data_IF_359558098799
#
_entry.id   IF_359558098799
#
_cell.length_a   1.000
_cell.length_b   1.000
_cell.length_c   1.000
_cell.angle_alpha   90.00
_cell.angle_beta   90.00
_cell.angle_gamma   90.00
#
_symmetry.space_group_name_H-M   'P 1'
#
loop_
_entity.id
_entity.type
_entity.pdbx_description
1 polymer ?
#
# COMPACT_ATOMS: atom_id res chain seq x y z
N UNK A 1 -33.61 -31.41 -33.92
CA UNK A 1 -33.16 -30.00 -32.52
C UNK A 1 -32.11 -29.37 -32.62
N UNK A 2 -32.42 -27.97 -32.54
CA UNK A 2 -31.64 -27.30 -32.72
C UNK A 2 -31.87 -25.99 -31.45
N UNK A 3 -30.51 -26.03 -30.72
CA UNK A 3 -30.81 -25.76 -29.52
C UNK A 3 -30.02 -23.99 -29.88
N UNK A 4 -30.81 -23.04 -29.75
CA UNK A 4 -30.05 -22.08 -29.43
C UNK A 4 -28.57 -21.51 -29.44
N UNK A 5 -27.41 -21.22 -30.17
CA UNK A 5 -26.32 -20.74 -29.28
C UNK A 5 -26.76 -19.81 -28.74
N UNK A 6 -26.35 -19.71 -27.45
CA UNK A 6 -26.36 -18.73 -26.23
C UNK A 6 -25.69 -17.66 -26.42
N UNK A 7 -26.19 -16.62 -25.44
CA UNK A 7 -26.50 -15.68 -25.26
C UNK A 7 -24.72 -15.13 -25.83
N UNK A 8 -24.44 -14.19 -26.48
CA UNK A 8 -23.15 -14.06 -27.56
C UNK A 8 -23.03 -13.05 -26.57
N UNK A 9 -22.42 -12.79 -25.34
CA UNK A 9 -21.49 -11.69 -24.64
C UNK A 9 -20.22 -11.25 -25.14
N UNK A 10 -20.12 -9.80 -25.63
CA UNK A 10 -18.42 -9.57 -25.97
C UNK A 10 -17.75 -9.44 -24.37
N UNK A 11 -17.15 -9.69 -24.53
CA UNK A 11 -16.29 -9.82 -23.21
C UNK A 11 -15.56 -8.13 -23.05
N UNK A 12 -15.45 -7.48 -21.99
CA UNK A 12 -15.23 -6.04 -21.44
C UNK A 12 -13.83 -5.97 -22.31
N UNK A 13 -13.23 -4.68 -22.62
CA UNK A 13 -12.15 -3.97 -23.24
C UNK A 13 -11.10 -3.88 -21.88
N UNK A 14 -9.93 -4.61 -22.24
CA UNK A 14 -9.00 -4.17 -20.58
C UNK A 14 -8.46 -3.13 -20.17
N UNK A 15 -8.68 -1.96 -21.30
CA UNK A 15 -8.72 -1.10 -20.76
C UNK A 15 -9.98 -0.01 -20.14
N UNK A 16 -11.17 -0.66 -19.85
CA UNK A 16 -12.01 -0.43 -18.83
C UNK A 16 -11.88 -1.21 -17.54
N UNK A 17 -11.11 -2.04 -17.14
CA UNK A 17 -10.57 -2.75 -16.31
C UNK A 17 -9.45 -1.70 -15.00
N UNK A 18 -8.74 -1.57 -16.45
CA UNK A 18 -7.54 -0.47 -15.75
C UNK A 18 -8.44 0.65 -15.34
N UNK A 19 -9.24 1.56 -15.85
CA UNK A 19 -10.16 2.98 -15.40
C UNK A 19 -10.66 2.95 -14.62
N UNK A 20 -11.43 1.63 -14.46
CA UNK A 20 -11.87 0.82 -12.50
C UNK A 20 -10.98 1.36 -11.80
N UNK A 21 -9.57 0.26 -11.96
CA UNK A 21 -8.75 -0.10 -10.99
C UNK A 21 -8.17 1.65 -10.29
N UNK A 22 -7.57 2.20 -11.70
CA UNK A 22 -6.95 3.37 -11.39
C UNK A 22 -8.17 4.72 -10.48
N UNK A 23 -9.40 4.25 -10.88
CA UNK A 23 -10.25 5.17 -9.73
C UNK A 23 -10.78 4.65 -8.35
N UNK A 24 -10.46 3.40 -8.15
CA UNK A 24 -10.39 2.97 -7.03
C UNK A 24 -9.00 3.07 -6.01
N UNK A 25 -7.50 3.62 -6.71
CA UNK A 25 -6.88 4.06 -5.95
C UNK A 25 -6.28 5.33 -5.66
N UNK A 26 -7.46 6.37 -6.13
CA UNK A 26 -7.58 7.56 -5.59
C UNK A 26 -8.40 8.04 -5.07
N UNK A 27 -8.34 8.84 -3.90
CA UNK A 27 -9.40 9.58 -3.32
C UNK A 27 -10.83 9.82 -3.85
N UNK A 28 -11.70 9.13 -4.51
CA UNK A 28 -12.29 9.55 -5.50
C UNK A 28 -14.29 9.39 -4.89
N UNK A 29 -15.01 10.39 -5.49
CA UNK A 29 -16.08 9.91 -4.96
C UNK A 29 -16.87 8.73 -5.21
N UNK A 30 -16.08 7.80 -6.15
CA UNK A 30 -16.75 6.52 -6.38
C UNK A 30 -16.12 5.58 -5.57
N UNK A 31 -14.57 5.44 -4.92
CA UNK A 31 -14.01 5.02 -3.32
C UNK A 31 -15.26 5.14 -2.84
N UNK A 32 -15.17 6.34 -2.00
CA UNK A 32 -16.54 6.69 -1.10
C UNK A 32 -17.59 5.79 -1.27
N UNK A 33 -17.75 6.23 -2.04
CA UNK A 33 -19.38 5.64 -2.09
C UNK A 33 -19.04 3.78 -2.12
N UNK A 34 -18.41 2.77 -2.35
CA UNK A 34 -17.99 1.71 -1.90
C UNK A 34 -17.23 1.05 -0.65
N UNK A 35 -16.76 2.32 -0.23
CA UNK A 35 -16.48 2.26 1.63
C UNK A 35 -17.44 2.92 2.73
N UNK A 36 -18.46 3.88 2.14
CA UNK A 36 -19.24 4.29 2.82
C UNK A 36 -20.23 3.24 4.15
N UNK A 37 -19.84 2.35 3.59
CA UNK A 37 -20.86 1.11 5.09
C UNK A 37 -19.48 0.52 5.90
N UNK A 38 -18.25 0.83 4.99
CA UNK A 38 -17.51 0.20 6.23
C UNK A 38 -17.62 0.71 6.76
N UNK A 39 -16.92 -0.25 8.32
CA UNK A 39 -16.72 0.64 9.65
C UNK A 39 -15.06 0.51 9.89
N UNK A 40 -14.02 1.91 10.22
CA UNK A 40 -13.38 2.05 10.50
C UNK A 40 -13.34 3.32 11.33
N UNK A 41 -12.16 3.38 12.25
CA UNK A 41 -11.78 4.37 13.07
C UNK A 41 -10.41 5.17 12.26
N UNK A 42 -10.06 6.99 12.55
CA UNK A 42 -9.20 7.44 12.69
C UNK A 42 -8.39 7.41 13.72
N UNK A 43 -7.73 5.76 13.56
CA UNK A 43 -6.60 5.45 14.94
C UNK A 43 -5.82 4.10 14.53
N UNK A 44 -4.31 4.79 14.43
CA UNK A 44 -3.89 3.63 13.64
C UNK A 44 -4.14 1.87 14.48
N UNK A 45 -4.19 2.16 15.61
CA UNK A 45 -4.35 0.91 15.86
C UNK A 45 -5.41 -0.25 15.66
N UNK A 46 -6.82 0.25 15.05
CA UNK A 46 -7.92 -0.30 14.10
C UNK A 46 -7.19 -0.73 12.89
N UNK A 47 -7.65 -2.03 12.86
CA UNK A 47 -7.70 -3.00 11.82
C UNK A 47 -8.01 -2.55 10.58
N UNK A 48 -9.13 -2.16 10.24
CA UNK A 48 -9.42 -1.21 8.71
C UNK A 48 -9.13 0.46 8.64
N UNK A 49 -8.97 0.87 9.54
CA UNK A 49 -8.22 2.52 10.48
C UNK A 49 -6.85 2.59 9.81
N UNK A 50 -5.99 1.61 10.35
CA UNK A 50 -4.37 2.03 9.44
C UNK A 50 -4.41 1.81 8.28
N UNK A 51 -5.24 1.24 7.56
CA UNK A 51 -4.64 0.53 6.19
C UNK A 51 -5.67 2.24 5.40
N UNK A 52 -6.48 2.38 5.95
CA UNK A 52 -6.84 4.08 5.39
C UNK A 52 -5.93 4.92 5.50
N UNK A 53 -5.93 5.14 7.09
CA UNK A 53 -4.69 6.47 6.88
C UNK A 53 -3.07 6.07 6.52
N UNK A 54 -2.83 4.70 6.21
CA UNK A 54 -1.70 4.90 5.13
C UNK A 54 -1.93 4.99 3.57
N UNK A 55 -3.38 4.41 3.04
CA UNK A 55 -3.82 5.17 1.96
C UNK A 55 -3.86 6.74 1.43
N UNK A 56 -4.24 7.29 2.57
CA UNK A 56 -4.19 8.76 2.57
C UNK A 56 -2.89 9.38 2.54
N UNK A 57 -2.10 8.75 3.38
CA UNK A 57 -0.63 9.28 3.76
C UNK A 57 0.41 9.29 2.37
N UNK A 58 0.03 8.02 2.26
CA UNK A 58 0.80 7.92 0.82
C UNK A 58 0.51 8.23 -0.58
N UNK A 59 -0.67 9.34 -0.50
CA UNK A 59 -1.85 9.83 -1.53
C UNK A 59 -1.01 11.16 -1.50
N UNK A 60 -0.72 11.96 -0.42
CA UNK A 60 -0.47 13.10 0.25
C UNK A 60 0.75 13.35 -0.11
N UNK A 61 1.75 11.94 0.20
CA UNK A 61 2.94 11.95 -0.10
C UNK A 61 3.82 11.24 -1.51
N UNK A 62 2.80 11.58 -2.51
CA UNK A 62 3.04 10.83 -3.81
C UNK A 62 4.35 11.41 -4.51
N UNK A 63 4.20 12.84 -4.56
CA UNK A 63 5.26 13.91 -4.81
C UNK A 63 6.64 13.98 -4.28
N UNK A 64 6.66 13.30 -3.05
CA UNK A 64 7.60 13.01 -2.33
C UNK A 64 8.47 11.84 -2.94
N UNK A 65 7.50 10.84 -2.96
CA UNK A 65 7.88 9.04 -3.35
C UNK A 65 8.51 9.30 -4.56
N UNK A 66 8.08 9.92 -5.68
CA UNK A 66 8.35 10.63 -7.08
C UNK A 66 9.89 10.98 -6.80
N UNK A 67 10.13 12.25 -6.10
CA UNK A 67 11.57 12.64 -5.84
C UNK A 67 12.36 11.82 -5.28
N UNK A 68 11.75 10.80 -4.65
CA UNK A 68 12.81 9.47 -4.07
C UNK A 68 13.34 8.68 -5.08
N UNK A 69 12.41 7.93 -5.87
CA UNK A 69 12.79 7.32 -7.01
C UNK A 69 12.85 7.70 -7.74
N UNK A 70 13.74 8.96 -7.90
CA UNK A 70 14.58 9.73 -8.95
C UNK A 70 15.56 9.75 -8.13
N UNK A 71 15.94 9.84 -7.01
CA UNK A 71 17.27 10.02 -6.62
C UNK A 71 17.86 8.51 -6.57
N UNK A 72 16.76 7.55 -6.10
CA UNK A 72 17.33 6.15 -6.05
C UNK A 72 18.01 5.58 -7.58
N UNK A 73 17.52 5.87 -8.67
CA UNK A 73 17.79 5.75 -9.87
C UNK A 73 19.04 6.70 -10.19
N UNK A 74 19.31 7.96 -9.87
CA UNK A 74 20.47 8.39 -10.05
C UNK A 74 21.53 7.49 -8.98
N UNK A 75 21.73 6.95 -8.07
CA UNK A 75 22.48 6.80 -7.12
C UNK A 75 22.93 7.38 -6.10
N UNK A 76 22.02 8.12 -5.54
CA UNK A 76 22.14 9.84 -4.47
C UNK A 76 22.34 8.58 -3.23
N UNK A 77 21.15 7.77 -3.30
CA UNK A 77 20.78 7.02 -2.17
C UNK A 77 20.59 5.53 -2.51
N UNK A 78 20.69 4.67 -1.38
CA UNK A 78 21.02 3.16 -1.45
C UNK A 78 19.61 2.21 -1.80
N UNK A 79 19.55 1.12 -3.21
CA UNK A 79 18.38 1.01 -3.08
C UNK A 79 17.75 -0.04 -2.16
N UNK A 80 16.43 -0.83 -2.35
CA UNK A 80 16.10 -1.24 -1.26
C UNK A 80 15.65 -1.12 0.39
N UNK A 81 15.99 0.55 0.38
CA UNK A 81 15.94 0.89 1.93
C UNK A 81 14.38 1.23 2.37
N UNK A 82 13.95 1.07 3.25
CA UNK A 82 12.22 1.21 3.48
C UNK A 82 12.32 1.72 5.27
N UNK A 83 11.23 2.39 5.62
CA UNK A 83 11.21 2.53 7.22
C UNK A 83 12.30 3.67 7.55
N UNK A 84 12.68 3.79 8.76
CA UNK A 84 13.82 4.99 9.03
C UNK A 84 14.98 4.97 8.40
N UNK A 85 15.13 3.94 8.44
CA UNK A 85 16.64 3.74 6.89
C UNK A 85 16.31 4.96 5.59
N UNK A 86 15.55 4.81 5.24
CA UNK A 86 14.97 5.53 4.24
C UNK A 86 15.26 6.69 3.98
N UNK A 87 13.74 7.43 5.31
CA UNK A 87 14.45 9.00 5.99
C UNK A 87 15.51 9.13 5.82
N UNK A 88 16.28 9.04 7.07
CA UNK A 88 17.59 9.05 7.30
C UNK A 88 18.54 9.62 5.84
N UNK A 89 18.45 8.23 4.90
CA UNK A 89 19.05 8.40 3.94
C UNK A 89 18.78 9.80 2.85
N UNK A 90 17.44 9.43 2.78
CA UNK A 90 17.33 10.95 2.02
C UNK A 90 17.65 12.05 2.82
N UNK A 91 17.28 12.39 4.15
CA UNK A 91 18.15 13.28 4.99
C UNK A 91 19.53 13.88 4.85
N UNK A 92 20.49 12.97 4.60
CA UNK A 92 21.88 12.74 4.63
C UNK A 92 22.12 13.16 3.45
N UNK A 93 21.55 12.41 2.24
CA UNK A 93 21.60 12.94 0.68
C UNK A 93 20.91 14.26 0.18
N UNK A 94 20.19 15.55 1.36
CA UNK A 94 19.66 16.55 0.97
C UNK A 94 18.76 16.55 0.17
N UNK A 95 18.01 15.49 -0.02
CA UNK A 95 16.76 15.53 -1.07
C UNK A 95 15.18 15.71 -0.45
N UNK A 96 15.22 15.49 0.47
CA UNK A 96 14.02 16.03 1.59
C UNK A 96 14.65 16.86 2.62
N UNK A 97 13.57 18.28 3.19
CA UNK A 97 13.72 18.78 4.22
C UNK A 97 13.27 18.39 5.74
N UNK A 98 13.71 19.10 6.64
CA UNK A 98 13.22 18.45 7.75
C UNK A 98 11.70 18.15 7.87
N UNK A 99 10.98 19.17 7.64
CA UNK A 99 9.32 18.91 7.57
C UNK A 99 8.99 17.91 7.21
N UNK A 100 9.70 17.50 5.20
CA UNK A 100 8.93 16.52 4.28
C UNK A 100 9.81 15.40 4.94
N UNK A 101 10.71 15.30 5.91
CA UNK A 101 11.30 14.05 6.72
C UNK A 101 10.30 13.22 7.84
N UNK A 102 9.84 14.29 8.86
CA UNK A 102 8.76 13.80 9.37
C UNK A 102 7.11 13.34 8.82
N UNK A 103 6.92 14.39 7.79
CA UNK A 103 5.72 13.59 6.93
C UNK A 103 6.25 11.95 6.20
N UNK A 104 7.60 12.13 5.97
CA UNK A 104 7.82 10.52 5.69
C UNK A 104 8.06 9.36 6.30
N UNK A 105 8.46 10.23 7.35
CA UNK A 105 8.40 8.98 8.67
C UNK A 105 7.30 8.65 9.35
N UNK A 106 6.24 9.58 9.59
CA UNK A 106 4.87 9.19 10.00
C UNK A 106 4.14 7.96 8.23
N UNK A 107 4.45 8.57 7.42
CA UNK A 107 3.75 7.47 6.45
C UNK A 107 4.33 6.35 6.07
N UNK A 108 6.13 6.33 6.53
CA UNK A 108 6.47 4.72 6.42
C UNK A 108 5.96 4.01 7.59
N UNK A 109 6.07 4.44 8.87
CA UNK A 109 5.38 3.85 9.77
C UNK A 109 3.89 3.39 9.59
N UNK A 110 2.99 4.41 9.11
CA UNK A 110 1.82 3.50 9.03
C UNK A 110 1.82 2.40 7.30
N UNK A 111 3.26 2.80 6.41
CA UNK A 111 2.66 1.74 5.73
C UNK A 111 3.22 0.69 5.91
N UNK A 112 4.65 0.78 6.97
CA UNK A 112 5.12 -0.56 7.24
C UNK A 112 4.06 -1.38 7.80
N UNK A 113 2.96 -0.52 8.82
CA UNK A 113 1.82 -1.42 9.98
C UNK A 113 0.83 -2.20 8.90
N UNK A 114 0.84 -1.04 7.73
CA UNK A 114 -0.22 -2.42 6.45
C UNK A 114 0.21 -3.21 5.70
N UNK A 115 1.53 -3.42 5.87
CA UNK A 115 2.07 -4.37 4.56
C UNK A 115 2.41 -5.65 5.45
N UNK A 116 2.70 -5.00 6.89
CA UNK A 116 2.82 -6.45 8.31
C UNK A 116 1.88 -7.00 8.31
N UNK A 117 0.94 -7.43 7.00
CA UNK A 117 0.41 -9.12 7.17
C UNK A 117 1.01 -10.28 7.11
N UNK A 118 0.74 -11.22 8.46
CA UNK A 118 1.03 -12.08 8.35
C UNK A 118 2.65 -12.52 8.86
N UNK A 119 2.87 -11.15 9.44
CA UNK A 119 4.09 -11.42 9.94
C UNK A 119 4.23 -12.38 11.28
N UNK A 120 4.25 -13.76 11.03
CA UNK A 120 4.86 -14.36 12.05
C UNK A 120 6.34 -14.84 12.70
N UNK A 121 6.55 -14.78 13.78
CA UNK A 121 7.92 -15.50 14.14
C UNK A 121 8.41 -16.13 13.89
N UNK A 122 9.47 -17.16 13.29
CA UNK A 122 9.98 -18.45 12.84
C UNK A 122 9.56 -19.12 13.84
N UNK A 123 9.47 -19.27 14.58
CA UNK A 123 8.94 -20.41 15.97
C UNK A 123 7.94 -20.78 15.83
N UNK A 124 6.96 -20.31 15.42
CA UNK A 124 5.61 -20.00 15.36
C UNK A 124 4.68 -20.81 14.44
N UNK A 125 5.74 -21.33 13.12
CA UNK A 125 5.61 -22.39 12.14
C UNK A 125 5.96 -23.21 12.51
N UNK A 126 7.04 -23.85 13.36
CA UNK A 126 7.66 -24.68 13.82
C UNK A 126 7.02 -25.90 14.14
N UNK A 127 6.96 -26.75 13.45
CA UNK A 127 6.45 -28.00 13.69
C UNK A 127 6.52 -28.81 14.74
N UNK A 128 5.82 -28.59 15.58
CA UNK A 128 5.54 -29.43 17.24
C UNK A 128 6.29 -30.81 17.18
N UNK A 129 6.92 -31.44 17.45
CA UNK A 129 7.26 -32.97 17.32
C UNK A 129 6.18 -33.94 18.14
N UNK A 130 5.76 -35.21 17.31
CA UNK A 130 4.68 -35.82 17.85
C UNK A 130 5.16 -36.47 18.81
N UNK A 131 3.87 -36.23 19.95
CA UNK A 131 4.00 -37.15 21.02
C UNK A 131 3.84 -38.34 20.56
N UNK A 132 4.74 -39.17 21.57
CA UNK A 132 4.91 -41.07 21.25
C UNK A 132 3.43 -41.49 21.88
N UNK A 133 2.89 -42.46 21.22
CA UNK A 133 1.23 -43.14 21.90
C UNK A 133 1.94 -43.90 22.64
#
# INVERSE_FOLDING_TARGET
MIFPFGNHYKRPVDQLYQAIAESMMEPSVTRERHTFLCYWKDDPNDVTGHMELAFRAMKTNRELYKKLSKAEKRGDIPPDLNGEALVAAALEAKIVDAAEAESLQACEALRITAVAVDQFAPETLRRKPKEAR
#
